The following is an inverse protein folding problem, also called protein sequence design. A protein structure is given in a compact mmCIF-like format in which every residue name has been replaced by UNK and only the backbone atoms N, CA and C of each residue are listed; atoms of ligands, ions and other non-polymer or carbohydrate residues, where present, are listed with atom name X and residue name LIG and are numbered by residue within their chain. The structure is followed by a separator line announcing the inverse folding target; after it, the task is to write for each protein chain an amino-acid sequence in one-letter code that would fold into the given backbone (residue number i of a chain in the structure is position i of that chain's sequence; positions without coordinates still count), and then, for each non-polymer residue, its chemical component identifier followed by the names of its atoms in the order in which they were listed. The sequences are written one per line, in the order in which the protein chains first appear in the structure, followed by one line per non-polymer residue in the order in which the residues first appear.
data_IF_495796718324
#
_entry.id   IF_495796718324
#
_cell.length_a   1.000
_cell.length_b   1.000
_cell.length_c   1.000
_cell.angle_alpha   90.00
_cell.angle_beta   90.00
_cell.angle_gamma   90.00
#
_symmetry.space_group_name_H-M   'P 1'
#
loop_
_entity.id
_entity.type
_entity.pdbx_description
1 polymer ?
#
# COMPACT_ATOMS: atom_id res chain seq x y z
N UNK A 1 -11.71 10.90 3.20
CA UNK A 1 -10.67 9.60 3.51
C UNK A 1 -9.93 10.00 4.70
N UNK A 2 -10.07 10.01 6.23
CA UNK A 2 -8.59 10.36 6.13
C UNK A 2 -9.39 11.43 7.99
N UNK A 3 -10.53 12.27 8.36
CA UNK A 3 -10.32 12.37 9.00
C UNK A 3 -11.18 11.78 10.74
N UNK A 4 -10.74 12.05 11.38
CA UNK A 4 -10.94 11.16 12.85
C UNK A 4 -12.60 10.57 12.44
N UNK A 5 -13.30 11.29 12.06
CA UNK A 5 -14.41 11.09 12.14
C UNK A 5 -14.85 9.91 10.71
N UNK A 6 -14.49 10.03 9.97
CA UNK A 6 -14.81 8.75 9.14
C UNK A 6 -13.72 7.79 9.50
N UNK A 7 -12.47 7.38 10.29
CA UNK A 7 -11.75 6.45 10.65
C UNK A 7 -12.84 5.66 11.92
N UNK A 8 -13.51 6.96 12.77
CA UNK A 8 -14.44 6.01 13.68
C UNK A 8 -15.19 5.59 12.91
N UNK A 9 -16.04 5.95 12.40
CA UNK A 9 -17.21 5.61 11.75
C UNK A 9 -16.60 4.27 10.65
N UNK A 10 -15.37 4.39 10.28
CA UNK A 10 -15.06 2.34 9.44
C UNK A 10 -14.67 1.44 10.80
N UNK A 11 -14.07 2.09 11.76
CA UNK A 11 -13.69 0.87 12.82
C UNK A 11 -14.94 0.93 13.50
N UNK A 12 -16.78 1.08 13.87
CA UNK A 12 -18.02 0.61 14.04
C UNK A 12 -18.29 -0.47 12.61
N UNK A 13 -18.34 0.02 11.76
CA UNK A 13 -18.36 -1.22 10.69
C UNK A 13 -17.64 -2.41 10.64
N UNK A 14 -16.17 -2.15 10.90
CA UNK A 14 -15.11 -3.53 11.01
C UNK A 14 -16.66 -4.36 12.67
N UNK A 15 -16.13 -3.10 13.57
CA UNK A 15 -16.97 -4.21 15.03
C UNK A 15 -18.39 -4.86 14.48
N UNK A 16 -19.08 -4.07 14.05
CA UNK A 16 -20.18 -4.83 13.74
C UNK A 16 -20.26 -5.91 12.68
N UNK A 17 -19.22 -6.31 11.55
CA UNK A 17 -19.14 -7.11 10.99
C UNK A 17 -18.80 -8.44 11.53
N UNK A 18 -17.41 -8.50 12.32
CA UNK A 18 -16.81 -8.97 13.56
C UNK A 18 -17.97 -9.55 13.95
N UNK A 19 -19.02 -8.83 14.63
CA UNK A 19 -20.33 -9.53 15.47
C UNK A 19 -21.49 -10.43 14.69
N UNK A 20 -21.75 -9.63 13.47
CA UNK A 20 -22.41 -10.53 12.48
C UNK A 20 -22.00 -11.53 11.74
N UNK A 21 -20.70 -11.65 11.57
CA UNK A 21 -20.29 -12.51 10.36
C UNK A 21 -19.41 -13.67 11.30
N UNK A 22 -19.06 -13.09 12.24
CA UNK A 22 -17.85 -13.82 13.12
C UNK A 22 -16.62 -13.01 13.01
N UNK A 23 -15.51 -13.65 13.81
CA UNK A 23 -14.59 -12.44 13.77
C UNK A 23 -13.12 -13.33 12.46
N UNK A 24 -12.56 -12.89 12.08
CA UNK A 24 -11.75 -13.25 10.91
C UNK A 24 -10.63 -14.04 11.36
N UNK A 25 -10.25 -14.91 10.98
CA UNK A 25 -8.96 -15.88 10.54
C UNK A 25 -8.29 -14.96 10.83
N UNK A 26 -8.03 -13.79 10.32
CA UNK A 26 -7.00 -12.83 9.82
C UNK A 26 -6.99 -11.18 9.67
N UNK A 27 -7.07 -10.75 10.27
CA UNK A 27 -6.98 -9.11 10.19
C UNK A 27 -5.60 -8.51 9.66
N UNK A 28 -5.82 -7.45 8.33
CA UNK A 28 -4.63 -6.92 8.53
C UNK A 28 -4.92 -5.72 7.89
N UNK A 29 -4.08 -4.78 8.63
CA UNK A 29 -3.93 -3.51 7.68
C UNK A 29 -2.64 -3.43 6.72
N UNK A 30 -2.75 -2.70 5.43
CA UNK A 30 -1.67 -2.25 4.85
C UNK A 30 -1.27 -0.87 3.73
N UNK A 31 -0.84 -0.31 4.63
CA UNK A 31 -0.48 1.62 4.27
C UNK A 31 1.10 1.66 3.19
N UNK A 32 0.82 1.14 2.53
CA UNK A 32 2.28 1.49 1.44
C UNK A 32 2.82 2.68 1.85
N UNK A 33 3.49 2.97 2.47
CA UNK A 33 4.38 4.15 2.44
C UNK A 33 5.57 4.50 0.90
N UNK A 34 5.06 5.44 0.10
CA UNK A 34 5.61 5.55 -1.11
C UNK A 34 7.04 5.84 -0.88
N UNK A 35 7.15 7.12 -0.08
CA UNK A 35 8.34 7.63 0.02
C UNK A 35 9.69 6.97 0.71
N UNK A 36 8.86 5.42 1.32
CA UNK A 36 10.64 4.42 1.00
C UNK A 36 10.62 3.47 0.14
N UNK A 37 9.47 3.62 -0.57
CA UNK A 37 9.45 2.45 -1.81
C UNK A 37 10.13 2.86 -3.45
N UNK A 38 10.92 2.36 -3.95
CA UNK A 38 11.95 2.63 -5.37
C UNK A 38 10.99 2.83 -6.36
N UNK A 39 10.02 1.35 -6.07
CA UNK A 39 8.98 1.45 -6.82
C UNK A 39 7.83 2.83 -7.32
N UNK A 40 7.47 3.23 -5.76
CA UNK A 40 6.85 4.51 -6.52
C UNK A 40 7.35 5.52 -6.81
N UNK A 41 8.95 5.71 -6.71
CA UNK A 41 9.63 6.19 -7.38
C UNK A 41 10.03 6.17 -8.91
N UNK A 42 10.21 4.89 -9.42
CA UNK A 42 10.07 4.15 -10.45
C UNK A 42 8.37 5.11 -11.47
N UNK A 43 7.53 4.99 -10.63
CA UNK A 43 5.69 5.49 -11.24
C UNK A 43 6.15 7.15 -11.18
N UNK A 44 7.06 7.73 -10.83
CA UNK A 44 7.31 8.88 -11.07
C UNK A 44 7.86 9.47 -12.13
N UNK A 45 9.11 8.76 -12.67
CA UNK A 45 9.48 8.37 -13.95
C UNK A 45 10.82 8.30 -13.90
N UNK A 46 11.78 8.22 -12.31
CA UNK A 46 12.57 8.37 -11.84
C UNK A 46 13.56 6.93 -12.32
N UNK A 47 14.39 7.31 -12.97
CA UNK A 47 15.64 6.09 -13.90
C UNK A 47 15.99 5.50 -13.02
N UNK A 48 15.26 4.31 -13.01
CA UNK A 48 15.92 3.01 -12.02
C UNK A 48 15.99 2.35 -12.60
N UNK A 49 16.85 1.03 -12.40
CA UNK A 49 16.92 -0.54 -12.26
C UNK A 49 16.63 -1.06 -11.28
N UNK A 50 15.26 -1.51 -11.42
CA UNK A 50 14.35 -1.90 -10.31
C UNK A 50 14.72 -3.82 -10.08
N UNK A 51 15.91 -4.44 -10.43
CA UNK A 51 16.48 -5.45 -9.86
C UNK A 51 17.91 -5.10 -9.90
N UNK A 52 18.41 -4.41 -9.86
CA UNK A 52 19.90 -3.59 -9.30
C UNK A 52 19.40 -2.21 -8.17
N UNK A 53 18.70 -1.94 -7.13
CA UNK A 53 18.17 -1.05 -6.45
C UNK A 53 19.75 -0.72 -6.00
N UNK A 54 20.38 0.43 -6.24
CA UNK A 54 21.68 0.87 -5.47
C UNK A 54 21.09 1.92 -4.53
N UNK A 55 22.07 2.13 -3.05
CA UNK A 55 21.21 3.05 -2.47
C UNK A 55 21.73 4.25 -2.70
N UNK A 56 22.97 4.73 -3.73
CA UNK A 56 23.44 5.83 -4.31
C UNK A 56 21.94 6.38 -5.11
N UNK A 57 21.41 5.67 -5.92
CA UNK A 57 20.13 5.95 -6.62
C UNK A 57 18.83 6.69 -5.79
N UNK A 58 18.73 6.22 -4.90
CA UNK A 58 17.68 6.16 -3.92
C UNK A 58 17.16 7.30 -3.22
N UNK A 59 18.55 8.52 -3.16
CA UNK A 59 18.56 9.48 -2.76
C UNK A 59 18.10 9.75 -1.34
N UNK A 60 18.20 10.65 -0.88
CA UNK A 60 17.72 11.19 0.53
C UNK A 60 16.16 10.91 0.85
N UNK A 61 15.89 10.65 1.79
CA UNK A 61 14.33 10.61 2.35
C UNK A 61 13.79 12.19 1.84
N UNK A 62 14.66 12.75 2.36
CA UNK A 62 13.81 14.15 2.10
C UNK A 62 13.56 14.52 0.36
N UNK A 63 14.38 14.09 -0.34
CA UNK A 63 14.48 14.42 -1.62
C UNK A 63 13.32 13.38 -2.66
N UNK A 64 13.08 11.96 -1.66
CA UNK A 64 11.74 11.10 -2.01
C UNK A 64 10.74 11.67 -1.83
N UNK A 65 10.65 12.36 -0.83
CA UNK A 65 8.98 13.00 -0.49
C UNK A 65 9.30 14.29 -1.37
N UNK A 66 10.08 14.85 -1.66
CA UNK A 66 9.66 15.99 -2.59
C UNK A 66 9.59 15.69 -4.47
N UNK A 67 9.74 14.55 -4.49
CA UNK A 67 9.56 14.05 -5.71
C UNK A 67 8.33 13.48 -5.86
N UNK A 68 7.69 12.52 -4.33
CA UNK A 68 6.39 12.13 -4.35
C UNK A 68 5.32 12.77 -4.43
N UNK A 69 5.78 14.28 -3.68
CA UNK A 69 4.80 15.08 -3.27
C UNK A 69 4.44 15.94 -4.83
N UNK A 70 5.41 15.91 -5.90
CA UNK A 70 5.32 16.43 -7.41
C UNK A 70 4.61 15.35 -8.33
N UNK A 71 4.34 14.60 -7.77
CA UNK A 71 3.87 13.50 -8.79
C UNK A 71 2.82 12.40 -8.29
N UNK A 72 1.76 12.84 -7.55
CA UNK A 72 0.28 13.15 -6.90
C UNK A 72 -0.38 11.44 -7.52
N UNK A 73 -0.18 11.49 -9.09
CA UNK A 73 -0.33 10.17 -9.86
C UNK A 73 0.20 8.98 -9.25
N UNK A 74 1.43 9.16 -9.67
CA UNK A 74 2.50 8.38 -9.35
C UNK A 74 2.24 7.65 -7.86
N UNK A 75 1.67 7.96 -6.94
CA UNK A 75 1.74 7.79 -5.92
C UNK A 75 0.14 6.68 -5.46
N UNK A 76 -0.40 7.29 -6.70
CA UNK A 76 -2.02 6.84 -6.61
C UNK A 76 -1.71 5.11 -7.79
N UNK A 77 -0.53 4.98 -8.56
CA UNK A 77 -0.72 4.51 -9.43
C UNK A 77 0.18 3.11 -8.82
N UNK A 78 1.29 3.62 -8.05
CA UNK A 78 2.14 2.74 -7.15
C UNK A 78 1.40 1.88 -6.02
N UNK A 79 0.29 2.70 -5.37
CA UNK A 79 -0.67 1.91 -4.13
C UNK A 79 -1.68 1.14 -4.85
N UNK A 80 -2.37 1.14 -5.77
CA UNK A 80 -3.01 0.70 -6.92
C UNK A 80 -2.31 -0.83 -7.00
N UNK A 81 -0.85 -0.48 -7.88
CA UNK A 81 -0.30 -1.78 -8.69
C UNK A 81 0.05 -2.58 -6.97
N UNK A 82 0.86 -2.41 -5.77
CA UNK A 82 0.56 -3.17 -5.03
C UNK A 82 -0.40 -3.58 -3.91
N UNK A 83 -1.43 -2.45 -3.63
CA UNK A 83 -2.42 -3.42 -3.47
C UNK A 83 -3.09 -5.23 -4.17
N UNK A 84 -3.47 -4.28 -5.46
CA UNK A 84 -3.28 -5.74 -6.46
C UNK A 84 -2.48 -6.53 -6.66
N UNK A 85 -1.49 -6.17 -6.41
CA UNK A 85 0.06 -7.38 -6.32
C UNK A 85 -0.72 -8.04 -5.22
N UNK A 86 -0.34 -8.05 -3.88
CA UNK A 86 -0.86 -8.59 -2.72
C UNK A 86 -2.15 -9.00 -2.79
N UNK A 87 -3.30 -8.64 -3.36
CA UNK A 87 -4.42 -9.49 -3.62
C UNK A 87 -4.30 -10.59 -4.00
N UNK A 88 -3.59 -10.85 -5.33
CA UNK A 88 -3.64 -11.26 -6.32
C UNK A 88 -2.32 -12.66 -6.00
N UNK A 89 -1.33 -12.33 -5.20
CA UNK A 89 -0.38 -13.02 -4.70
C UNK A 89 -0.51 -13.46 -3.49
N UNK A 90 -1.26 -13.20 -2.13
CA UNK A 90 -1.26 -13.39 -1.14
C UNK A 90 -2.60 -13.83 -1.03
N UNK A 91 -3.36 -13.30 -1.45
CA UNK A 91 -5.06 -13.57 -0.68
C UNK A 91 -5.39 -14.80 -1.76
N UNK A 92 -5.31 -14.23 -2.90
CA UNK A 92 -5.90 -15.18 -4.41
C UNK A 92 -4.88 -15.95 -4.49
N UNK A 93 -3.65 -16.01 -4.69
CA UNK A 93 -2.86 -16.95 -4.60
C UNK A 93 -2.44 -18.06 -3.45
N UNK A 94 -3.40 -18.46 -2.27
CA UNK A 94 -4.00 -19.01 -1.53
C UNK A 94 -2.82 -19.10 -0.23
N UNK A 95 -1.80 -17.98 -0.39
CA UNK A 95 -0.36 -17.68 0.44
C UNK A 95 -1.35 -18.09 2.27
N UNK A 96 -2.85 -17.25 1.97
CA UNK A 96 -3.16 -16.91 3.37
C UNK A 96 -4.09 -17.42 3.41
N UNK A 97 -4.21 -19.43 2.93
CA UNK A 97 -5.46 -20.33 3.14
C UNK A 97 -6.37 -19.63 2.15
N UNK A 98 -7.30 -21.05 1.89
CA UNK A 98 -8.15 -20.99 0.68
C UNK A 98 -9.32 -20.23 1.46
N UNK A 99 -9.94 -19.26 -0.13
CA UNK A 99 -10.71 -18.29 0.14
C UNK A 99 -12.02 -18.63 0.41
N UNK A 100 -12.89 -18.31 1.12
CA UNK A 100 -14.32 -19.10 1.28
C UNK A 100 -15.04 -18.53 0.17
#
# INVERSE_FOLDING_TARGET
MGSAHSRSALRTKIHSLCFNLGLPSLFVTINPADTHSPVALYFAGVVLDLDRVLPEVLRTSYERAQIIATHPVATAKFSNCLIKSILKCLVLGGVLGPTK
#
